data_IF_961122684974
#
_entry.id   IF_961122684974
#
_cell.length_a   1.000
_cell.length_b   1.000
_cell.length_c   1.000
_cell.angle_alpha   90.00
_cell.angle_beta   90.00
_cell.angle_gamma   90.00
#
_symmetry.space_group_name_H-M   'P 1'
#
loop_
_entity.id
_entity.type
_entity.pdbx_description
1 polymer ?
#
# COMPACT_ATOMS: atom_id res chain seq x y z
N UNK A 1 -7.03 -25.34 12.40
CA UNK A 1 -5.52 -25.23 12.01
C UNK A 1 -5.66 -23.60 11.62
N UNK A 2 -5.06 -22.76 12.58
CA UNK A 2 -5.25 -21.16 12.26
C UNK A 2 -5.02 -21.11 10.74
N UNK A 3 -5.89 -20.16 9.98
CA UNK A 3 -5.98 -19.70 9.10
C UNK A 3 -4.76 -18.16 8.78
N UNK A 4 -3.89 -18.23 10.05
CA UNK A 4 -3.29 -17.00 9.93
C UNK A 4 -1.66 -17.38 9.15
N UNK A 5 -1.11 -16.49 8.04
CA UNK A 5 -0.25 -16.26 7.93
C UNK A 5 1.06 -16.06 8.79
N UNK A 6 0.89 -14.63 9.52
CA UNK A 6 1.45 -13.93 10.37
C UNK A 6 0.75 -14.53 12.44
N UNK A 7 1.28 -14.69 13.18
CA UNK A 7 1.01 -14.69 14.14
C UNK A 7 2.29 -14.14 14.71
N UNK A 8 1.78 -12.82 15.96
CA UNK A 8 2.94 -12.02 17.15
C UNK A 8 2.29 -12.60 18.15
N UNK A 9 2.77 -12.95 18.97
CA UNK A 9 2.56 -13.03 20.85
C UNK A 9 3.39 -12.33 21.56
N UNK A 10 3.25 -11.18 22.06
CA UNK A 10 3.35 -10.62 23.40
C UNK A 10 4.95 -10.05 23.03
N UNK A 11 5.14 -9.62 21.33
CA UNK A 11 6.79 -9.34 20.83
C UNK A 11 7.24 -7.82 21.42
N UNK A 12 8.21 -7.88 21.81
CA UNK A 12 8.55 -6.34 22.27
C UNK A 12 10.23 -6.30 21.82
N UNK A 13 10.61 -5.17 21.58
CA UNK A 13 11.62 -4.51 20.69
C UNK A 13 12.33 -3.27 21.34
N UNK A 14 13.45 -3.43 22.19
CA UNK A 14 14.05 -2.90 23.40
C UNK A 14 15.16 -2.56 22.46
N UNK A 15 15.66 -0.64 21.76
CA UNK A 15 17.58 -0.74 21.75
C UNK A 15 17.60 -0.60 22.73
N UNK A 16 19.19 -0.73 22.91
CA UNK A 16 19.85 -0.25 24.03
C UNK A 16 21.03 0.65 23.48
N UNK A 17 21.50 0.69 24.25
CA UNK A 17 22.92 2.13 24.05
C UNK A 17 23.93 1.19 24.03
N UNK A 18 24.90 1.51 24.25
CA UNK A 18 26.63 0.77 23.49
C UNK A 18 26.79 0.20 25.51
N UNK A 19 26.36 0.70 26.29
CA UNK A 19 26.68 0.62 27.41
C UNK A 19 25.63 -0.70 27.78
N UNK A 20 24.48 -0.93 27.45
CA UNK A 20 23.40 -1.85 27.75
C UNK A 20 22.69 -1.35 28.02
N UNK A 21 22.24 -0.06 28.25
CA UNK A 21 21.37 1.00 28.87
C UNK A 21 19.97 0.35 27.88
N UNK A 22 18.66 0.44 28.13
CA UNK A 22 17.89 0.30 27.42
C UNK A 22 17.91 2.24 27.21
N UNK A 23 17.80 1.83 25.92
CA UNK A 23 17.40 3.46 25.46
C UNK A 23 15.87 4.10 24.60
N UNK A 24 15.48 3.19 23.82
CA UNK A 24 14.12 2.83 23.64
C UNK A 24 13.69 2.26 23.26
N UNK A 25 11.79 1.88 23.90
CA UNK A 25 11.07 0.53 23.49
C UNK A 25 10.02 0.77 22.65
N UNK A 26 10.44 0.45 21.25
CA UNK A 26 10.20 0.71 20.04
C UNK A 26 8.87 -0.17 20.18
N UNK A 27 8.78 -1.85 20.61
CA UNK A 27 7.27 -1.94 20.40
C UNK A 27 7.14 -2.87 22.30
N UNK A 28 6.15 -2.64 22.13
CA UNK A 28 5.57 -2.97 23.80
C UNK A 28 4.21 -3.98 23.94
N UNK A 29 4.81 -5.41 24.34
CA UNK A 29 4.14 -6.82 24.09
C UNK A 29 2.77 -6.94 22.85
N UNK A 30 3.33 -6.23 21.75
CA UNK A 30 2.25 -6.10 20.53
C UNK A 30 1.90 -7.83 19.87
N UNK A 31 0.58 -7.98 20.13
CA UNK A 31 -0.06 -9.32 19.84
C UNK A 31 -1.18 -9.11 18.43
N UNK A 32 -0.94 -9.79 17.42
CA UNK A 32 -1.76 -9.95 16.42
C UNK A 32 -1.64 -10.91 15.83
N UNK A 33 -2.65 -11.34 14.84
CA UNK A 33 -2.65 -11.92 13.87
C UNK A 33 -3.05 -11.80 12.27
N UNK A 34 -2.21 -12.23 11.19
CA UNK A 34 -2.79 -12.10 10.04
C UNK A 34 -3.10 -12.98 8.98
N UNK A 35 -4.47 -12.76 8.55
CA UNK A 35 -4.97 -14.37 7.78
C UNK A 35 -4.46 -14.38 6.23
N UNK A 36 -4.78 -15.98 5.85
CA UNK A 36 -4.44 -15.89 4.71
C UNK A 36 -5.19 -15.05 3.62
N UNK A 37 -5.00 -13.98 2.47
CA UNK A 37 -5.44 -13.47 1.54
C UNK A 37 -6.09 -12.54 2.15
N UNK A 38 -6.10 -11.69 3.05
CA UNK A 38 -6.40 -10.73 3.72
C UNK A 38 -5.28 -8.86 3.46
N UNK A 39 -6.10 -8.02 3.01
CA UNK A 39 -4.89 -7.05 3.19
C UNK A 39 -4.95 -6.27 4.43
N UNK A 40 -4.05 -6.52 5.10
CA UNK A 40 -3.70 -6.03 6.59
C UNK A 40 -2.51 -4.48 6.84
N UNK A 41 -3.37 -3.26 7.25
CA UNK A 41 -3.11 -2.49 7.28
C UNK A 41 -2.40 -2.14 9.07
N UNK A 42 -1.06 -1.86 8.96
CA UNK A 42 -0.36 -1.37 10.64
C UNK A 42 0.06 0.13 10.11
N UNK A 43 -0.91 0.83 10.89
CA UNK A 43 -1.33 2.45 10.85
C UNK A 43 -0.65 2.88 12.10
N UNK A 44 -0.20 3.89 12.20
CA UNK A 44 0.44 4.71 13.29
C UNK A 44 1.24 6.33 12.64
N UNK A 45 1.53 6.76 13.89
CA UNK A 45 2.62 8.24 13.31
C UNK A 45 3.83 7.62 13.12
N UNK A 46 4.99 8.33 12.78
CA UNK A 46 6.22 8.39 12.76
C UNK A 46 7.07 8.14 14.04
N UNK A 47 7.86 6.97 14.03
CA UNK A 47 8.23 6.19 15.79
C UNK A 47 7.46 5.32 16.61
N UNK A 48 6.05 5.36 16.02
CA UNK A 48 5.56 3.83 16.50
C UNK A 48 5.54 2.49 16.41
N UNK A 49 6.75 2.16 15.75
CA UNK A 49 7.22 0.77 15.96
C UNK A 49 6.91 -0.06 14.37
N UNK A 50 5.56 0.33 13.41
CA UNK A 50 5.27 0.05 12.59
C UNK A 50 7.12 -0.84 11.46
N UNK A 51 7.90 -0.20 11.21
CA UNK A 51 8.98 -0.38 10.42
C UNK A 51 9.84 -1.26 11.70
N UNK A 52 10.25 -1.17 12.42
CA UNK A 52 10.36 -2.00 13.24
C UNK A 52 10.31 -3.53 13.24
N UNK A 53 8.56 -3.41 13.68
CA UNK A 53 7.75 -4.38 13.15
C UNK A 53 8.24 -5.24 12.12
N UNK A 54 8.25 -4.55 10.73
CA UNK A 54 8.24 -4.70 9.64
C UNK A 54 9.63 -5.45 9.49
N UNK A 55 10.65 -4.81 10.18
CA UNK A 55 12.29 -5.70 9.89
C UNK A 55 12.24 -6.93 10.58
N UNK A 56 11.39 -7.19 11.56
CA UNK A 56 11.32 -8.31 12.69
C UNK A 56 10.57 -9.16 11.75
N UNK A 57 10.18 -9.37 11.18
CA UNK A 57 8.48 -10.58 9.99
C UNK A 57 9.68 -10.61 9.09
N UNK A 58 11.14 -9.62 8.92
CA UNK A 58 12.02 -10.10 7.69
C UNK A 58 13.08 -10.49 8.16
N UNK A 59 12.89 -10.49 9.61
CA UNK A 59 14.73 -11.56 9.91
C UNK A 59 15.55 -10.39 10.48
N UNK A 60 15.35 -9.51 10.17
CA UNK A 60 16.22 -8.44 9.41
C UNK A 60 16.41 -7.88 10.85
N UNK A 61 15.99 -8.27 11.86
CA UNK A 61 15.74 -7.85 13.64
C UNK A 61 15.12 -9.01 14.45
N UNK A 62 15.91 -9.04 15.46
CA UNK A 62 15.15 -9.66 16.36
C UNK A 62 14.79 -9.05 17.61
N UNK A 63 13.22 -9.70 18.22
CA UNK A 63 12.70 -9.23 19.15
C UNK A 63 13.64 -9.35 20.25
N UNK A 64 12.98 -8.79 21.56
CA UNK A 64 14.02 -8.54 22.66
C UNK A 64 13.04 -9.54 23.51
N UNK A 65 11.90 -10.53 23.60
CA UNK A 65 10.99 -10.83 24.05
C UNK A 65 9.81 -11.40 23.06
N UNK A 66 8.98 -12.18 23.43
CA UNK A 66 7.81 -12.82 22.66
C UNK A 66 7.60 -13.61 21.55
N UNK A 67 7.36 -14.12 21.06
CA UNK A 67 6.92 -15.30 19.74
C UNK A 67 6.66 -14.44 18.58
N UNK A 68 7.19 -14.95 17.62
CA UNK A 68 6.64 -14.57 16.11
C UNK A 68 6.59 -15.96 14.81
N UNK A 69 5.27 -16.10 14.31
CA UNK A 69 5.43 -17.43 13.56
C UNK A 69 5.23 -16.46 12.07
N UNK A 70 5.80 -16.74 11.09
CA UNK A 70 5.38 -16.46 9.67
C UNK A 70 5.44 -17.50 8.68
N UNK A 71 4.06 -17.73 8.17
CA UNK A 71 4.11 -18.66 6.91
C UNK A 71 4.48 -20.07 7.76
N UNK A 72 3.88 -20.28 9.07
CA UNK A 72 4.40 -21.56 9.47
C UNK A 72 5.64 -21.62 10.25
N UNK A 73 6.63 -20.82 9.68
CA UNK A 73 8.03 -20.66 10.35
C UNK A 73 8.34 -19.81 11.30
N UNK A 74 9.35 -20.01 12.41
CA UNK A 74 9.92 -18.80 13.29
C UNK A 74 10.35 -18.10 12.48
N UNK A 75 9.85 -16.46 12.68
CA UNK A 75 10.78 -15.31 12.47
C UNK A 75 12.01 -15.66 12.16
N UNK A 76 13.44 -16.01 13.04
CA UNK A 76 14.57 -16.51 12.66
C UNK A 76 15.02 -17.54 11.61
N UNK A 77 13.52 -18.43 11.29
CA UNK A 77 14.04 -18.95 10.11
C UNK A 77 14.12 -18.27 8.48
N UNK A 78 15.69 -18.33 8.35
CA UNK A 78 15.02 -17.19 7.07
C UNK A 78 14.44 -17.74 5.64
N UNK A 79 14.70 -19.25 5.59
CA UNK A 79 14.46 -19.49 4.65
C UNK A 79 12.69 -19.39 4.46
N UNK A 80 11.69 -19.01 5.11
CA UNK A 80 10.15 -18.33 4.38
C UNK A 80 10.64 -17.11 3.98
N UNK A 81 11.83 -16.22 3.74
CA UNK A 81 11.98 -15.20 2.71
C UNK A 81 12.03 -15.41 1.22
N UNK A 82 11.94 -16.64 1.04
CA UNK A 82 11.38 -17.46 -0.40
C UNK A 82 10.32 -16.75 -0.86
N UNK A 83 9.27 -16.72 0.25
CA UNK A 83 7.96 -16.72 -0.11
C UNK A 83 7.42 -15.57 0.23
N UNK A 84 7.99 -14.46 0.52
CA UNK A 84 8.02 -12.96 1.13
C UNK A 84 8.23 -12.03 0.03
N UNK A 85 7.87 -10.84 -0.79
CA UNK A 85 8.14 -9.68 -1.22
C UNK A 85 7.86 -8.86 -0.03
N UNK A 86 8.77 -7.71 -0.48
CA UNK A 86 9.10 -6.82 0.43
C UNK A 86 9.47 -5.71 -0.65
N UNK A 87 8.43 -4.09 -0.58
CA UNK A 87 8.74 -3.16 -0.97
C UNK A 87 8.94 -1.96 0.28
N UNK A 88 10.61 -1.79 0.34
CA UNK A 88 10.95 -0.86 1.75
C UNK A 88 10.57 0.48 1.50
N UNK A 89 10.19 1.80 2.62
CA UNK A 89 9.69 2.99 2.32
C UNK A 89 10.79 3.40 0.96
N UNK A 90 11.81 3.40 0.95
CA UNK A 90 13.47 3.73 -0.14
C UNK A 90 13.23 2.22 -0.89
N UNK A 91 13.53 2.53 -2.03
CA UNK A 91 14.01 1.26 -2.65
C UNK A 91 15.04 1.82 -3.41
N UNK A 92 15.91 1.28 -2.78
CA UNK A 92 17.57 1.35 -3.09
C UNK A 92 18.01 0.34 -4.40
N UNK A 93 16.90 0.74 -5.67
CA UNK A 93 17.56 0.37 -7.05
C UNK A 93 18.55 0.67 -7.33
N UNK A 94 19.45 0.06 -8.45
CA UNK A 94 20.08 0.40 -9.62
C UNK A 94 19.82 1.15 -10.79
N UNK A 95 20.25 2.41 -10.50
CA UNK A 95 19.46 3.35 -11.14
C UNK A 95 19.84 3.43 -12.52
N UNK A 96 21.37 2.91 -12.68
CA UNK A 96 21.78 2.55 -14.28
C UNK A 96 21.08 1.69 -15.14
N UNK A 97 20.39 0.37 -14.26
CA UNK A 97 19.58 -0.57 -15.24
C UNK A 97 18.12 0.03 -15.31
N UNK A 98 17.79 -0.32 -16.42
CA UNK A 98 16.62 -0.77 -17.12
C UNK A 98 15.60 -1.84 -16.23
N UNK A 99 14.30 -1.42 -16.60
CA UNK A 99 13.33 -2.51 -16.19
C UNK A 99 13.81 -3.96 -15.93
N UNK A 100 13.57 -4.35 -17.28
CA UNK A 100 14.32 -5.52 -17.47
C UNK A 100 15.41 -5.78 -16.78
N UNK A 101 16.36 -5.21 -16.90
CA UNK A 101 17.72 -5.78 -16.56
C UNK A 101 17.88 -5.62 -14.37
N UNK A 102 16.56 -4.56 -13.85
CA UNK A 102 16.51 -5.01 -12.67
C UNK A 102 16.10 -6.10 -12.28
N UNK A 103 14.69 -6.28 -13.29
CA UNK A 103 14.17 -7.53 -12.81
C UNK A 103 15.04 -8.96 -13.12
N UNK A 104 15.53 -9.33 -14.06
CA UNK A 104 16.88 -10.41 -14.22
C UNK A 104 17.53 -10.34 -13.21
N UNK A 105 18.37 -9.17 -12.81
CA UNK A 105 18.93 -9.66 -11.72
C UNK A 105 18.31 -9.99 -10.38
N UNK A 106 17.56 -9.69 -9.83
CA UNK A 106 16.47 -10.14 -9.00
C UNK A 106 16.01 -11.64 -8.75
N UNK A 107 15.98 -11.93 -10.26
CA UNK A 107 15.64 -13.24 -10.69
C UNK A 107 16.41 -13.88 -10.60
N UNK A 108 17.58 -13.63 -10.83
CA UNK A 108 19.14 -14.76 -10.86
C UNK A 108 19.45 -14.46 -9.14
N UNK A 109 18.81 -13.76 -8.40
CA UNK A 109 19.06 -14.00 -6.94
C UNK A 109 18.47 -14.89 -6.23
N UNK A 110 17.04 -15.23 -7.02
CA UNK A 110 16.15 -16.73 -6.12
C UNK A 110 16.62 -17.45 -7.21
N UNK A 111 17.42 -17.78 -7.99
CA UNK A 111 17.91 -18.78 -8.80
C UNK A 111 17.09 -19.16 -9.92
N UNK A 112 16.61 -18.30 -10.68
CA UNK A 112 15.00 -19.10 -11.09
C UNK A 112 16.09 -19.18 -13.06
N UNK A 113 15.08 -20.21 -13.66
CA UNK A 113 15.42 -20.16 -14.74
C UNK A 113 15.54 -18.82 -16.01
N UNK A 114 16.53 -18.74 -17.30
CA UNK A 114 16.38 -17.82 -17.48
C UNK A 114 14.70 -17.50 -18.39
N UNK A 115 14.18 -18.88 -18.90
CA UNK A 115 13.11 -18.62 -19.58
C UNK A 115 12.06 -17.69 -17.95
N UNK A 116 11.86 -18.75 -17.35
CA UNK A 116 11.09 -17.91 -16.11
C UNK A 116 11.25 -16.27 -15.60
N UNK A 117 12.67 -15.71 -15.58
CA UNK A 117 12.72 -14.68 -15.55
C UNK A 117 12.58 -13.50 -16.78
N UNK A 118 12.24 -13.95 -17.80
CA UNK A 118 12.33 -13.98 -19.14
C UNK A 118 10.47 -13.37 -18.86
N UNK A 119 9.73 -14.29 -18.56
CA UNK A 119 8.18 -14.85 -18.82
C UNK A 119 7.72 -13.57 -17.57
N UNK A 120 8.70 -13.96 -16.28
CA UNK A 120 8.04 -13.12 -15.11
C UNK A 120 8.15 -11.43 -15.33
N UNK A 121 9.26 -11.41 -15.45
CA UNK A 121 9.78 -9.56 -16.06
C UNK A 121 8.87 -9.27 -16.94
N UNK A 122 8.29 -9.85 -18.13
CA UNK A 122 6.81 -9.52 -19.23
C UNK A 122 5.77 -9.01 -18.22
N UNK A 123 5.61 -10.55 -17.44
CA UNK A 123 3.98 -10.25 -16.94
C UNK A 123 3.93 -9.02 -15.64
N UNK A 124 5.00 -8.78 -14.88
CA UNK A 124 5.44 -8.18 -13.68
C UNK A 124 5.65 -6.54 -14.46
N UNK A 125 6.53 -5.99 -15.30
CA UNK A 125 6.36 -4.90 -16.04
C UNK A 125 4.85 -4.64 -16.70
N UNK A 126 3.97 -5.06 -16.93
CA UNK A 126 2.76 -5.09 -17.60
C UNK A 126 1.99 -4.59 -16.80
N UNK A 127 1.91 -5.80 -15.34
CA UNK A 127 1.34 -5.38 -14.45
C UNK A 127 1.35 -4.05 -13.29
N UNK A 128 2.38 -3.36 -13.43
CA UNK A 128 2.48 -2.22 -13.25
C UNK A 128 2.85 -1.28 -14.09
N UNK A 129 2.21 -1.11 -15.27
CA UNK A 129 2.09 -0.39 -16.55
C UNK A 129 3.23 0.78 -16.40
N UNK A 130 4.34 -0.18 -16.56
CA UNK A 130 5.70 0.56 -16.91
C UNK A 130 6.59 -0.25 -18.57
N UNK A 131 5.46 -0.50 -19.39
CA UNK A 131 5.60 -1.16 -20.75
C UNK A 131 6.52 -0.27 -21.94
N UNK A 132 6.21 0.63 -21.46
CA UNK A 132 6.76 2.01 -22.76
C UNK A 132 7.72 2.48 -21.95
N UNK A 133 8.26 2.31 -20.85
CA UNK A 133 9.27 2.59 -19.82
C UNK A 133 10.17 1.73 -19.47
N UNK A 134 10.18 0.63 -19.54
CA UNK A 134 10.49 -0.42 -19.79
C UNK A 134 12.17 -0.65 -20.01
N UNK A 135 12.46 0.14 -21.44
CA UNK A 135 14.35 0.22 -21.60
C UNK A 135 14.91 1.67 -21.18
N UNK A 136 13.95 1.99 -20.26
CA UNK A 136 15.14 3.40 -20.18
C UNK A 136 15.40 2.97 -18.46
N UNK A 137 16.47 3.69 -18.42
CA UNK A 137 17.28 3.53 -17.14
C UNK A 137 16.19 4.12 -15.84
N UNK A 138 16.24 3.31 -14.52
CA UNK A 138 15.59 3.76 -13.57
C UNK A 138 16.29 5.30 -13.33
N UNK A 139 16.92 5.88 -12.68
CA UNK A 139 17.56 7.39 -13.01
C UNK A 139 16.58 8.03 -13.36
N UNK A 140 16.04 7.88 -14.61
CA UNK A 140 14.50 8.44 -15.47
C UNK A 140 13.39 7.93 -14.91
N UNK A 141 13.38 7.53 -14.39
CA UNK A 141 12.11 7.34 -13.82
C UNK A 141 11.48 8.38 -12.49
N UNK A 142 10.28 8.26 -12.67
CA UNK A 142 9.63 9.23 -11.93
C UNK A 142 9.28 8.85 -10.46
N UNK A 143 9.33 9.00 -9.43
CA UNK A 143 8.76 8.74 -7.89
C UNK A 143 7.82 7.47 -8.26
N UNK A 144 6.56 7.73 -8.74
CA UNK A 144 5.94 6.50 -8.66
C UNK A 144 6.43 5.36 -9.40
N UNK A 145 6.83 6.29 -11.06
CA UNK A 145 7.92 5.19 -11.43
C UNK A 145 8.55 4.22 -10.70
N UNK A 146 9.35 4.44 -9.85
CA UNK A 146 10.45 3.57 -9.10
C UNK A 146 9.82 3.14 -7.68
N UNK A 147 8.93 3.31 -8.01
CA UNK A 147 7.71 2.61 -6.55
C UNK A 147 7.06 1.63 -7.73
N UNK A 148 6.67 1.83 -8.56
CA UNK A 148 6.35 0.63 -9.26
C UNK A 148 7.13 -0.62 -9.43
N UNK A 149 8.02 -0.40 -9.96
CA UNK A 149 9.19 -1.22 -10.48
C UNK A 149 9.55 -1.54 -9.14
N UNK A 150 9.86 -0.74 -7.96
CA UNK A 150 10.08 -1.50 -6.80
C UNK A 150 9.11 -2.72 -6.35
N UNK A 151 7.80 -2.40 -6.23
CA UNK A 151 6.95 -3.68 -6.39
C UNK A 151 6.65 -4.61 -7.40
N UNK A 152 7.14 -4.20 -8.48
CA UNK A 152 7.51 -5.48 -9.42
C UNK A 152 8.64 -6.08 -9.09
N UNK A 153 9.86 -5.57 -8.53
CA UNK A 153 10.77 -6.56 -7.92
C UNK A 153 10.41 -7.19 -6.63
N UNK A 154 9.75 -6.83 -5.72
CA UNK A 154 9.47 -7.45 -4.64
C UNK A 154 8.48 -8.43 -4.85
N UNK A 155 7.94 -8.91 -6.62
CA UNK A 155 7.14 -10.01 -7.04
C UNK A 155 7.85 -11.10 -7.72
N UNK A 156 8.82 -10.72 -7.81
CA UNK A 156 9.44 -11.27 -8.55
C UNK A 156 9.75 -12.99 -8.53
N UNK A 157 9.40 -13.31 -7.44
CA UNK A 157 9.47 -14.56 -6.67
C UNK A 157 8.45 -15.59 -6.50
N UNK A 158 7.43 -14.57 -6.63
CA UNK A 158 5.86 -15.05 -6.63
C UNK A 158 5.71 -15.20 -5.21
N UNK A 159 5.61 -14.43 -3.96
CA UNK A 159 5.36 -14.59 -2.51
C UNK A 159 3.87 -14.86 -2.73
N UNK A 160 4.17 -15.46 -1.60
CA UNK A 160 2.58 -15.31 -1.11
C UNK A 160 2.13 -14.48 0.18
N UNK A 161 3.47 -13.80 0.49
CA UNK A 161 3.26 -12.52 1.27
C UNK A 161 3.86 -12.01 1.39
N UNK A 162 3.20 -10.43 0.99
CA UNK A 162 3.93 -9.06 0.25
C UNK A 162 3.54 -7.97 1.31
N UNK A 163 4.78 -7.53 1.68
CA UNK A 163 4.82 -6.65 2.89
C UNK A 163 5.61 -5.03 2.44
N UNK A 164 4.61 -4.23 2.20
CA UNK A 164 4.77 -2.23 1.84
C UNK A 164 4.81 -1.73 3.11
N UNK A 165 6.42 -1.13 2.68
CA UNK A 165 6.13 -0.25 3.56
C UNK A 165 6.29 1.19 3.47
N UNK A 166 5.22 2.04 3.57
CA UNK A 166 4.54 3.22 3.13
C UNK A 166 4.52 3.57 1.13
N UNK A 167 3.56 2.72 1.51
CA UNK A 167 4.01 1.82 -0.64
C UNK A 167 3.14 3.47 -1.08
N UNK A 168 2.49 4.41 -0.44
CA UNK A 168 1.66 5.53 -1.36
C UNK A 168 2.35 6.69 -1.11
N UNK A 169 3.33 6.98 -0.07
CA UNK A 169 4.04 8.15 0.48
C UNK A 169 5.39 8.57 -0.32
N UNK A 170 4.74 10.07 -0.94
CA UNK A 170 4.95 11.12 -1.62
C UNK A 170 4.74 10.64 -3.20
N UNK A 171 3.66 10.44 -3.67
CA UNK A 171 3.37 10.20 -4.77
C UNK A 171 2.25 11.22 -4.95
N UNK A 172 1.92 11.38 -6.59
CA UNK A 172 0.96 12.30 -6.34
C UNK A 172 -0.88 11.42 -6.50
N UNK A 173 -1.95 12.12 -6.45
CA UNK A 173 -2.77 11.51 -6.48
C UNK A 173 -2.82 10.25 -7.64
N UNK A 174 -2.68 10.41 -8.57
CA UNK A 174 -2.79 9.55 -9.63
C UNK A 174 -1.63 8.38 -9.48
N UNK A 175 -0.67 8.65 -9.18
CA UNK A 175 0.64 7.48 -8.39
C UNK A 175 -0.26 6.62 -7.40
N UNK A 176 -0.67 7.39 -6.27
CA UNK A 176 -1.19 6.53 -5.22
C UNK A 176 -2.71 5.94 -5.62
N UNK A 177 -3.52 6.45 -6.44
CA UNK A 177 -4.36 5.62 -7.01
C UNK A 177 -4.48 4.03 -7.76
N UNK A 178 -3.18 4.25 -8.55
CA UNK A 178 -2.31 3.03 -9.07
C UNK A 178 -1.81 2.02 -8.57
N UNK A 179 -1.17 2.63 -7.31
CA UNK A 179 -0.58 1.95 -6.18
C UNK A 179 -1.41 0.98 -5.16
N UNK A 180 -2.95 1.46 -5.16
CA UNK A 180 -3.83 1.06 -4.40
C UNK A 180 -4.51 -0.12 -5.32
N UNK A 181 -4.34 0.47 -6.68
CA UNK A 181 -5.12 -0.64 -7.54
C UNK A 181 -4.60 -1.86 -7.81
N UNK A 182 -3.14 -1.64 -7.50
CA UNK A 182 -2.04 -3.43 -7.57
C UNK A 182 -2.72 -4.06 -6.28
N UNK A 183 -2.32 -3.06 -5.19
CA UNK A 183 -2.76 -3.58 -4.04
C UNK A 183 -4.13 -4.45 -4.00
N UNK A 184 -4.72 -4.06 -4.17
CA UNK A 184 -6.14 -4.86 -4.52
C UNK A 184 -6.27 -6.07 -5.49
N UNK A 185 -5.42 -5.87 -6.49
CA UNK A 185 -5.26 -6.60 -7.94
C UNK A 185 -4.02 -8.12 -7.12
N UNK A 186 -3.11 -7.47 -6.54
CA UNK A 186 -2.42 -8.55 -5.54
C UNK A 186 -3.45 -9.49 -4.73
N UNK A 187 -4.11 -8.87 -3.84
CA UNK A 187 -5.26 -9.39 -2.95
C UNK A 187 -6.10 -10.62 -4.05
N UNK A 188 -6.59 -10.15 -4.94
CA UNK A 188 -7.62 -11.02 -6.18
C UNK A 188 -7.24 -11.93 -6.34
N UNK A 189 -5.58 -11.70 -6.40
CA UNK A 189 -4.46 -12.81 -6.73
C UNK A 189 -4.73 -13.84 -5.61
N UNK A 190 -5.13 -13.79 -4.50
CA UNK A 190 -5.04 -14.33 -3.44
C UNK A 190 -3.77 -14.15 -2.64
N UNK A 191 -3.14 -13.20 -2.71
CA UNK A 191 -1.67 -13.20 -2.02
C UNK A 191 -2.64 -12.39 -0.76
N UNK A 192 -1.43 -12.51 0.35
CA UNK A 192 -1.43 -11.84 1.80
C UNK A 192 -0.40 -10.81 1.58
N UNK A 193 -1.15 -9.47 1.86
CA UNK A 193 -0.57 -8.16 2.15
C UNK A 193 -0.69 -7.54 3.29
N UNK A 194 0.59 -6.78 3.73
CA UNK A 194 0.38 -6.50 4.72
C UNK A 194 1.16 -5.30 4.79
N UNK A 195 1.02 -3.95 4.85
CA UNK A 195 1.29 -2.71 4.31
C UNK A 195 1.41 -1.49 5.66
N UNK A 196 2.35 -0.89 5.84
CA UNK A 196 2.54 -0.15 6.75
C UNK A 196 2.22 1.86 6.30
N UNK A 197 1.41 2.32 6.58
CA UNK A 197 1.13 3.65 6.36
C UNK A 197 0.58 4.36 7.68
N UNK A 198 1.15 6.07 7.71
CA UNK A 198 0.52 6.85 8.39
C UNK A 198 -0.86 7.88 7.62
N UNK A 199 -1.06 7.27 6.75
CA UNK A 199 -2.23 8.21 5.91
C UNK A 199 -3.24 7.08 5.91
N UNK A 200 -4.32 7.13 6.68
CA UNK A 200 -5.51 6.56 7.04
C UNK A 200 -6.77 6.27 5.46
N UNK A 201 -6.64 7.35 4.75
CA UNK A 201 -7.60 7.25 3.55
C UNK A 201 -6.73 6.35 2.80
N UNK A 202 -5.64 6.47 2.65
CA UNK A 202 -4.78 4.78 1.44
C UNK A 202 -5.13 3.49 2.53
N UNK A 203 -5.25 3.50 3.75
CA UNK A 203 -5.35 2.23 4.34
C UNK A 203 -7.05 2.14 4.51
N UNK A 204 -8.17 2.90 4.61
CA UNK A 204 -9.25 2.56 4.79
C UNK A 204 -9.84 1.94 2.99
N UNK A 205 -9.22 2.12 2.11
CA UNK A 205 -9.81 2.30 0.42
C UNK A 205 -9.38 0.66 0.38
N UNK A 206 -8.05 -0.11 1.55
CA UNK A 206 -7.29 -1.21 0.25
C UNK A 206 -7.71 -2.20 1.45
N UNK A 207 -7.20 -1.97 2.70
CA UNK A 207 -7.32 -2.78 4.14
C UNK A 207 -9.10 -3.74 4.26
N UNK A 208 -8.31 -4.95 4.86
CA UNK A 208 -9.95 -5.31 5.46
C UNK A 208 -9.66 -5.24 6.74
N UNK A 209 -8.58 -5.45 7.30
CA UNK A 209 -8.20 -5.27 8.83
C UNK A 209 -6.96 -3.93 9.12
N UNK A 210 -7.47 -3.53 10.26
CA UNK A 210 -6.48 -2.92 10.53
C UNK A 210 -5.69 -3.25 12.28
N UNK A 211 -4.58 -2.93 12.27
CA UNK A 211 -3.95 -2.45 13.40
C UNK A 211 -2.86 -1.34 13.73
N UNK A 212 -3.43 0.07 15.02
CA UNK A 212 -2.94 0.81 15.34
C UNK A 212 -2.49 0.59 16.11
N UNK A 213 -0.72 1.39 15.68
CA UNK A 213 0.25 1.68 16.54
C UNK A 213 0.67 2.65 17.22
N UNK A 214 0.25 3.07 18.74
CA UNK A 214 0.65 3.93 19.10
C UNK A 214 2.19 4.00 20.24
N UNK A 215 2.82 4.40 20.55
CA UNK A 215 4.44 4.72 20.77
C UNK A 215 4.73 3.07 21.53
N UNK A 216 4.47 2.09 20.27
CA UNK A 216 5.26 1.18 20.70
C UNK A 216 4.08 -0.07 21.29
N UNK A 217 2.98 0.33 21.05
CA UNK A 217 1.89 -0.27 21.68
C UNK A 217 0.34 -0.50 20.68
N UNK A 218 0.01 -1.65 20.42
CA UNK A 218 -1.27 -1.91 19.71
C UNK A 218 -2.27 -1.14 20.45
N UNK A 219 -3.24 -0.14 19.97
CA UNK A 219 -4.53 0.43 20.85
C UNK A 219 -5.77 0.02 19.84
N UNK A 220 -5.66 -0.23 18.56
CA UNK A 220 -7.32 -0.56 17.94
C UNK A 220 -6.24 -2.03 17.13
N UNK A 221 -7.43 -2.98 17.23
CA UNK A 221 -6.97 -3.89 16.06
C UNK A 221 -8.82 -4.25 15.58
N UNK A 222 -8.87 -4.31 14.24
CA UNK A 222 -10.86 -5.36 13.89
C UNK A 222 -10.45 -4.86 12.30
N UNK A 223 -11.88 -5.42 11.83
CA UNK A 223 -12.18 -4.79 10.75
C UNK A 223 -12.43 -3.16 10.32
N UNK A 224 -11.93 -2.86 8.94
CA UNK A 224 -12.39 -1.11 8.85
C UNK A 224 -13.57 -1.25 8.79
N UNK A 225 -14.44 -1.92 8.08
CA UNK A 225 -15.97 -1.51 8.02
C UNK A 225 -16.25 -1.63 9.42
N UNK A 226 -16.24 -2.49 10.35
CA UNK A 226 -16.95 -2.40 11.49
C UNK A 226 -16.33 -1.47 12.88
N UNK A 227 -15.01 -1.05 12.15
CA UNK A 227 -14.41 -0.36 13.35
C UNK A 227 -14.76 1.79 12.96
N UNK A 228 -15.04 1.74 11.65
CA UNK A 228 -15.42 3.11 11.16
C UNK A 228 -17.13 3.33 10.81
N UNK A 229 -17.71 2.08 11.75
CA UNK A 229 -19.18 2.11 11.80
C UNK A 229 -19.86 2.93 12.68
N UNK A 230 -20.26 3.71 12.48
CA UNK A 230 -21.29 5.27 12.97
C UNK A 230 -22.66 4.46 13.71
N UNK A 231 -22.59 3.92 14.84
CA UNK A 231 -23.88 2.94 15.02
C UNK A 231 -24.64 3.90 15.21
N UNK A 232 -24.77 5.44 15.60
CA UNK A 232 -25.70 6.42 16.01
C UNK A 232 -26.17 6.83 15.04
N UNK A 233 -25.65 6.70 13.67
CA UNK A 233 -26.52 7.95 12.33
C UNK A 233 -26.79 6.20 11.44
N UNK A 234 -27.37 7.28 10.52
CA UNK A 234 -28.23 6.43 9.28
C UNK A 234 -28.24 7.45 8.33
N UNK A 235 -27.13 7.07 7.26
CA UNK A 235 -26.68 7.94 5.88
C UNK A 235 -27.71 7.09 4.69
N UNK A 236 -28.40 8.08 4.01
CA UNK A 236 -29.75 7.72 2.99
C UNK A 236 -29.02 8.46 1.74
N UNK A 237 -28.32 7.66 0.92
CA UNK A 237 -28.03 8.09 -0.47
C UNK A 237 -29.43 7.95 -1.38
N UNK A 238 -29.39 9.06 -2.05
CA UNK A 238 -30.45 9.27 -3.21
C UNK A 238 -30.18 10.32 -4.43
N UNK A 239 -31.03 10.40 -5.30
CA UNK A 239 -30.48 11.51 -6.46
C UNK A 239 -30.98 12.82 -5.58
N UNK A 240 -31.19 13.99 -6.32
CA UNK A 240 -31.31 15.35 -6.02
C UNK A 240 -32.88 15.16 -5.44
N UNK A 241 -33.07 15.40 -4.09
CA UNK A 241 -34.47 15.84 -3.98
C UNK A 241 -35.27 17.18 -4.39
N UNK A 242 -36.47 16.86 -4.82
CA UNK A 242 -37.25 18.27 -4.72
C UNK A 242 -37.23 18.60 -3.16
N UNK A 243 -37.47 20.10 -3.30
CA UNK A 243 -37.73 21.00 -1.84
C UNK A 243 -39.13 19.78 -1.22
N UNK A 244 -40.61 20.08 -1.76
CA UNK A 244 -41.68 19.05 -1.47
C UNK A 244 -41.24 17.66 -0.67
N UNK A 245 -40.40 16.70 -1.84
CA UNK A 245 -39.24 15.70 -1.33
C UNK A 245 -39.14 15.45 0.01
N UNK A 246 -38.23 16.53 0.41
CA UNK A 246 -37.30 16.92 1.85
C UNK A 246 -38.45 17.13 2.70
N UNK A 247 -39.16 18.23 2.89
CA UNK A 247 -40.09 18.34 3.50
C UNK A 247 -41.09 17.17 4.06
N UNK A 248 -41.24 16.42 2.79
CA UNK A 248 -41.99 15.10 3.34
C UNK A 248 -41.58 14.41 4.20
N UNK A 249 -39.71 13.96 4.10
CA UNK A 249 -39.50 13.04 5.03
C UNK A 249 -38.89 13.73 5.55
N UNK A 250 -38.53 14.97 6.10
CA UNK A 250 -38.53 15.84 7.25
C UNK A 250 -40.17 15.27 8.15
N UNK A 251 -41.04 15.59 7.79
CA UNK A 251 -42.76 15.20 8.34
C UNK A 251 -42.39 13.72 9.09
N UNK A 252 -42.23 12.94 8.01
CA UNK A 252 -41.69 11.15 8.55
C UNK A 252 -41.05 11.32 9.54
N UNK A 253 -39.96 11.47 9.23
CA UNK A 253 -38.86 11.80 10.52
C UNK A 253 -39.29 11.78 12.04
N UNK A 254 -40.09 13.28 12.15
CA UNK A 254 -40.48 14.04 12.89
C UNK A 254 -41.39 13.18 13.34
N UNK A 255 -42.33 12.41 12.94
CA UNK A 255 -43.48 11.38 12.82
C UNK A 255 -42.48 9.96 13.99
N UNK A 256 -41.58 9.94 13.71
CA UNK A 256 -40.52 8.62 14.82
C UNK A 256 -39.70 9.35 15.27
N UNK A 257 -39.97 10.79 16.20
CA UNK A 257 -38.78 11.24 16.88
C UNK A 257 -37.99 11.93 16.39
N UNK A 258 -37.80 11.92 15.30
CA UNK A 258 -36.03 11.84 14.65
C UNK A 258 -35.77 13.60 14.13
N UNK A 259 -35.53 14.17 14.59
CA UNK A 259 -35.72 15.74 14.91
C UNK A 259 -34.28 16.38 14.10
N UNK A 260 -32.94 15.92 14.20
CA UNK A 260 -31.82 15.99 13.89
C UNK A 260 -31.10 15.20 12.45
N UNK A 261 -31.89 15.02 11.78
CA UNK A 261 -31.76 15.01 10.24
C UNK A 261 -31.14 16.31 9.41
N UNK A 262 -29.85 15.81 8.74
CA UNK A 262 -29.02 16.66 7.84
C UNK A 262 -29.68 16.42 6.55
N UNK A 263 -30.03 17.14 5.74
CA UNK A 263 -29.77 17.16 4.03
C UNK A 263 -28.95 18.13 3.26
N UNK A 264 -28.24 17.38 2.55
CA UNK A 264 -26.93 18.49 2.45
C UNK A 264 -26.77 17.50 0.85
N UNK A 265 -25.97 17.94 -0.05
CA UNK A 265 -25.51 17.77 -1.61
C UNK A 265 -23.77 17.24 -1.46
N UNK A 266 -23.64 15.73 -1.56
CA UNK A 266 -22.65 15.40 -1.44
C UNK A 266 -21.81 16.29 -2.42
N UNK A 267 -20.38 16.60 -1.60
CA UNK A 267 -19.18 17.36 -2.57
C UNK A 267 -18.43 16.48 -2.45
N UNK A 268 -17.89 16.72 -4.01
CA UNK A 268 -16.70 15.55 -4.45
C UNK A 268 -15.33 16.51 -3.81
N UNK A 269 -14.33 15.92 -3.21
CA UNK A 269 -13.15 15.89 -2.94
C UNK A 269 -12.13 16.44 -3.89
N UNK A 270 -11.29 17.30 -3.50
CA UNK A 270 -10.03 17.71 -4.72
C UNK A 270 -9.60 16.32 -5.07
N UNK A 271 -9.27 15.70 -4.65
CA UNK A 271 -8.44 14.58 -5.25
C UNK A 271 -9.55 13.56 -6.21
N UNK A 272 -11.04 13.51 -6.10
CA UNK A 272 -11.94 12.85 -7.33
C UNK A 272 -12.46 13.94 -8.01
N UNK A 273 -12.47 15.15 -8.02
CA UNK A 273 -12.07 16.39 -9.14
C UNK A 273 -10.86 15.98 -9.62
N UNK A 274 -9.49 16.20 -9.20
CA UNK A 274 -8.55 16.19 -10.05
C UNK A 274 -8.54 14.82 -10.71
N UNK A 275 -8.47 13.14 -9.92
CA UNK A 275 -8.65 12.46 -11.45
C UNK A 275 -9.61 12.24 -11.85
N UNK A 276 -11.40 13.09 -12.29
CA UNK A 276 -11.48 12.60 -13.39
C UNK A 276 -11.38 13.80 -13.91
N UNK A 277 -10.90 15.32 -13.91
CA UNK A 277 -10.24 15.98 -14.80
C UNK A 277 -8.58 15.33 -15.40
N UNK A 278 -8.44 14.83 -14.83
CA UNK A 278 -6.90 13.78 -15.99
C UNK A 278 -7.52 13.00 -16.62
N UNK A 279 -8.32 12.42 -15.89
CA UNK A 279 -9.31 11.13 -17.06
C UNK A 279 -9.75 11.91 -18.51
N UNK A 280 -10.48 12.54 -18.30
CA UNK A 280 -11.17 13.80 -19.27
C UNK A 280 -10.27 14.10 -20.32
N UNK A 281 -8.80 14.61 -19.53
CA UNK A 281 -7.92 15.39 -20.89
C UNK A 281 -7.76 14.69 -21.69
N UNK A 282 -6.89 12.80 -21.41
CA UNK A 282 -6.45 11.81 -21.86
C UNK A 282 -5.21 11.82 -21.73
N UNK A 283 -4.54 12.66 -21.01
CA UNK A 283 -3.26 13.16 -21.05
C UNK A 283 -2.58 12.38 -19.93
N UNK A 284 -1.38 11.90 -19.08
CA UNK A 284 -0.91 11.77 -18.49
C UNK A 284 0.29 13.10 -17.66
N UNK A 285 0.25 13.96 -16.84
CA UNK A 285 0.86 14.84 -16.34
C UNK A 285 2.21 14.52 -16.88
N UNK A 286 3.28 15.41 -17.64
CA UNK A 286 4.50 15.24 -17.73
C UNK A 286 4.72 14.29 -18.73
N UNK A 287 4.12 14.23 -19.46
CA UNK A 287 4.17 13.48 -21.03
C UNK A 287 5.06 14.13 -21.40
N UNK A 288 6.52 13.51 -21.99
CA UNK A 288 7.85 14.22 -22.59
C UNK A 288 7.30 13.95 -23.62
N UNK A 289 7.41 15.47 -24.88
CA UNK A 289 7.09 14.88 -26.45
C UNK A 289 8.13 14.21 -26.61
N UNK A 290 7.54 13.40 -27.89
CA UNK A 290 8.53 12.47 -28.49
C UNK A 290 9.51 13.46 -29.56
N UNK A 291 10.77 12.48 -30.02
CA UNK A 291 11.66 13.24 -30.90
C UNK A 291 11.06 14.22 -31.75
N UNK A 292 9.70 13.04 -32.64
CA UNK A 292 9.54 13.66 -33.74
C UNK A 292 8.18 14.56 -33.51
N UNK A 293 7.37 15.20 -31.93
CA UNK A 293 6.65 15.93 -31.61
C UNK A 293 7.29 17.09 -31.82
N UNK A 294 8.85 17.20 -31.12
CA UNK A 294 9.39 18.10 -30.82
C UNK A 294 10.43 18.40 -32.06
N UNK A 295 10.48 17.75 -33.14
CA UNK A 295 10.66 18.32 -34.47
C UNK A 295 9.97 18.85 -35.20
N UNK A 296 8.71 18.22 -35.42
CA UNK A 296 7.67 19.61 -35.77
C UNK A 296 7.17 20.63 -35.01
N UNK A 297 7.60 20.93 -33.40
CA UNK A 297 6.94 21.79 -33.47
C UNK A 297 8.37 23.45 -33.57
N UNK A 298 9.22 22.63 -33.95
CA UNK A 298 10.38 23.49 -34.69
C UNK A 298 10.45 24.28 -35.72
N UNK A 299 9.64 23.54 -36.63
CA UNK A 299 9.11 24.08 -38.06
C UNK A 299 8.29 25.32 -37.83
N UNK A 300 7.67 25.76 -36.81
CA UNK A 300 6.68 26.89 -36.97
C UNK A 300 7.08 28.48 -36.94
N UNK A 301 8.47 28.18 -36.51
CA UNK A 301 9.07 29.97 -36.16
C UNK A 301 9.99 30.41 -37.16
N UNK A 302 10.05 30.29 -38.51
CA UNK A 302 10.11 31.03 -39.50
C UNK A 302 9.22 31.61 -40.45
N UNK A 303 8.37 32.17 -40.19
CA UNK A 303 7.47 33.31 -41.41
C UNK A 303 7.15 34.77 -40.85
#
# INVERSE_FOLDING_TARGET
>A
MSNAVIEIRNLSKIYRDFWGRKKVQAVKSLSLDVKKGEVFGLLGPNGSGKTTTMKMLLGLLFPTSGEMTILGKSASDVSKNEKIGYLPEESYLYRFLNADETLDFYGRLFNMSAADRIRRSDELIEMVGLGKARRRQLKEYSKGMTRRIGLAQALINDPELVLLDEPTSGLDPLGTREMKDLILRLKSQGKTVVMCSHQLADVQDVCDRIGVLFQGELKVLGRVDELLEMKNETQLRTSTLSKEAEEDIRKVLAKHNITNAQFSSPRADLEELFLRTVRESGERPGRRFSAEEIAASGKGGQA
#
